data_IF_558731078664
#
_entry.id   IF_558731078664
#
_cell.length_a   1.000
_cell.length_b   1.000
_cell.length_c   1.000
_cell.angle_alpha   90.00
_cell.angle_beta   90.00
_cell.angle_gamma   90.00
#
_symmetry.space_group_name_H-M   'P 1'
#
loop_
_entity.id
_entity.type
_entity.pdbx_description
1 polymer ?
#
# COMPACT_ATOMS: atom_id res chain seq x y z
N UNK A 1 -28.04 -2.51 6.82
CA UNK A 1 -26.46 -2.48 7.48
C UNK A 1 -26.09 -3.80 6.55
N UNK A 2 -26.10 -4.96 6.90
CA UNK A 2 -26.51 -5.91 6.27
C UNK A 2 -25.96 -6.30 4.77
N UNK A 3 -26.75 -5.77 3.82
CA UNK A 3 -26.27 -5.43 2.46
C UNK A 3 -25.00 -4.16 2.08
N UNK A 4 -24.65 -3.48 2.93
CA UNK A 4 -23.89 -2.23 2.60
C UNK A 4 -22.27 -3.34 3.19
N UNK A 5 -23.00 -3.91 4.34
CA UNK A 5 -21.52 -4.92 5.08
C UNK A 5 -20.79 -6.19 3.47
N UNK A 6 -21.94 -6.32 3.48
CA UNK A 6 -21.28 -8.03 1.96
C UNK A 6 -21.60 -7.34 0.82
N UNK A 7 -21.82 -5.92 0.52
CA UNK A 7 -21.31 -5.52 -0.70
C UNK A 7 -19.80 -4.70 -0.32
N UNK A 8 -19.87 -4.42 0.64
CA UNK A 8 -18.21 -3.60 0.85
C UNK A 8 -17.12 -4.37 1.31
N UNK A 9 -17.52 -5.81 1.45
CA UNK A 9 -16.24 -7.01 1.39
C UNK A 9 -15.90 -7.01 -0.17
N UNK A 10 -16.40 -6.94 -1.20
CA UNK A 10 -15.64 -6.81 -2.70
C UNK A 10 -14.70 -5.86 -2.82
N UNK A 11 -14.58 -4.69 -1.90
CA UNK A 11 -13.76 -3.75 -2.12
C UNK A 11 -12.28 -4.21 -1.47
N UNK A 12 -12.80 -4.92 -0.75
CA UNK A 12 -10.87 -5.83 -0.23
C UNK A 12 -10.15 -6.19 -1.06
N UNK A 13 -10.72 -7.03 -2.35
CA UNK A 13 -9.86 -7.50 -3.50
C UNK A 13 -9.20 -6.86 -4.75
N UNK A 14 -9.16 -4.88 -4.22
CA UNK A 14 -8.39 -4.53 -4.96
C UNK A 14 -7.32 -4.11 -3.71
N UNK A 15 -6.92 -4.38 -2.71
CA UNK A 15 -5.48 -4.47 -1.75
C UNK A 15 -4.35 -5.48 -2.22
N UNK A 16 -3.22 -5.78 -2.23
CA UNK A 16 -2.13 -6.61 -2.96
C UNK A 16 -2.41 -8.08 -2.65
N UNK A 17 -2.30 -8.93 -3.51
CA UNK A 17 -2.11 -10.47 -3.15
C UNK A 17 -0.80 -10.71 -2.98
N UNK A 18 -0.46 -12.29 -2.38
CA UNK A 18 0.65 -12.61 -1.94
C UNK A 18 1.34 -12.67 -2.95
N UNK A 19 1.11 -12.96 -4.23
CA UNK A 19 1.84 -12.95 -5.55
C UNK A 19 2.40 -11.86 -6.03
N UNK A 20 1.99 -10.47 -5.72
CA UNK A 20 2.25 -9.12 -5.56
C UNK A 20 3.59 -8.70 -4.91
N UNK A 21 3.74 -9.51 -3.83
CA UNK A 21 5.10 -9.30 -3.18
C UNK A 21 6.21 -9.80 -4.23
N UNK A 22 6.42 -10.45 -4.73
CA UNK A 22 7.40 -11.26 -5.73
C UNK A 22 7.00 -10.77 -7.45
N UNK A 23 6.21 -9.93 -7.60
CA UNK A 23 5.79 -9.43 -8.95
C UNK A 23 6.29 -7.90 -9.01
N UNK A 24 6.65 -7.58 -7.47
CA UNK A 24 7.04 -6.11 -8.11
C UNK A 24 8.35 -6.22 -8.90
N UNK A 25 8.77 -4.85 -9.69
CA UNK A 25 10.07 -4.62 -9.91
C UNK A 25 10.65 -3.39 -9.08
N UNK A 26 10.92 -3.99 -7.92
CA UNK A 26 11.72 -3.45 -6.84
C UNK A 26 13.46 -3.70 -7.04
N UNK A 27 14.28 -2.97 -6.53
CA UNK A 27 15.82 -3.33 -6.84
C UNK A 27 16.43 -4.22 -5.66
N UNK A 28 14.82 -4.53 -4.52
CA UNK A 28 15.62 -5.35 -3.62
C UNK A 28 15.44 -6.88 -3.80
N UNK A 29 14.40 -7.43 -4.40
CA UNK A 29 14.91 -8.77 -4.95
C UNK A 29 14.73 -8.98 -6.53
N UNK A 30 16.02 -9.73 -6.59
CA UNK A 30 16.21 -10.21 -7.68
C UNK A 30 16.04 -11.71 -8.17
N UNK A 31 15.02 -12.06 -9.38
CA UNK A 31 14.79 -12.56 -9.70
C UNK A 31 15.78 -13.06 -11.08
N UNK A 32 15.42 -14.21 -11.54
CA UNK A 32 16.30 -14.88 -12.89
C UNK A 32 15.96 -13.82 -14.08
N UNK A 33 14.61 -13.57 -13.71
CA UNK A 33 14.20 -12.73 -15.11
C UNK A 33 13.90 -11.24 -14.45
N UNK A 34 14.45 -10.21 -14.78
CA UNK A 34 14.43 -9.00 -13.92
C UNK A 34 13.58 -8.44 -14.92
N UNK A 35 12.98 -7.84 -14.02
CA UNK A 35 11.32 -7.12 -15.08
C UNK A 35 12.17 -5.99 -15.73
N UNK A 36 11.09 -5.31 -16.61
CA UNK A 36 11.76 -4.42 -17.79
C UNK A 36 12.62 -3.17 -17.31
N UNK A 37 11.47 -2.68 -16.46
CA UNK A 37 11.66 -1.17 -15.48
C UNK A 37 13.15 -1.13 -15.01
N UNK A 38 13.61 -2.35 -14.25
CA UNK A 38 15.50 -2.83 -13.88
C UNK A 38 16.24 -2.92 -15.02
N UNK A 39 16.14 -3.14 -15.49
CA UNK A 39 16.46 -3.59 -17.39
C UNK A 39 16.77 -2.40 -18.09
N UNK A 40 15.99 -1.45 -17.95
CA UNK A 40 15.76 0.02 -18.81
C UNK A 40 14.89 -0.59 -20.37
N UNK A 41 14.42 -2.42 -20.23
CA UNK A 41 13.53 -2.56 -21.76
C UNK A 41 12.01 -1.96 -21.55
N UNK A 42 11.45 -1.40 -20.60
CA UNK A 42 10.31 -1.34 -20.67
C UNK A 42 9.71 -0.37 -21.99
N UNK A 43 8.79 -1.14 -22.39
CA UNK A 43 7.90 -0.76 -23.46
C UNK A 43 6.26 -0.29 -22.68
N UNK A 44 6.35 0.54 -23.00
CA UNK A 44 4.71 1.41 -22.48
C UNK A 44 3.47 0.37 -23.85
N UNK A 45 2.53 -0.44 -23.23
CA UNK A 45 1.97 -1.18 -24.13
C UNK A 45 0.66 -0.39 -25.04
N UNK A 46 0.16 -0.72 -25.46
CA UNK A 46 -0.83 0.10 -26.24
C UNK A 46 -2.30 0.03 -26.17
N UNK A 47 -2.48 -0.89 -25.43
CA UNK A 47 -3.05 -1.13 -24.73
C UNK A 47 -3.09 -2.26 -23.35
N UNK A 48 -4.35 -1.53 -22.33
CA UNK A 48 -4.36 -2.53 -21.02
C UNK A 48 -3.15 -1.65 -20.00
N UNK A 49 -1.92 -2.25 -19.76
CA UNK A 49 -1.19 -1.43 -18.97
C UNK A 49 -1.51 -0.68 -17.34
N UNK A 50 -2.69 -1.32 -16.82
CA UNK A 50 -3.15 -1.32 -15.58
C UNK A 50 -4.10 0.14 -15.95
N UNK A 51 -4.70 0.12 -17.30
CA UNK A 51 -5.84 1.38 -17.19
C UNK A 51 -6.80 0.67 -16.85
N UNK A 52 -7.71 -0.21 -16.05
CA UNK A 52 -8.56 -0.90 -16.00
C UNK A 52 -9.38 -0.16 -14.59
N UNK A 53 -10.97 0.32 -14.72
CA UNK A 53 -11.77 1.26 -14.17
C UNK A 53 -13.22 0.02 -13.71
N UNK A 54 -12.66 -1.15 -13.41
CA UNK A 54 -13.76 -1.75 -13.09
C UNK A 54 -13.86 -1.95 -11.46
N UNK A 55 -12.93 -1.88 -10.70
CA UNK A 55 -13.06 -1.51 -9.17
C UNK A 55 -13.66 -0.26 -8.62
N UNK A 56 -13.08 1.20 -9.85
CA UNK A 56 -13.99 2.10 -9.59
C UNK A 56 -14.74 2.47 -9.89
N UNK A 57 -15.80 1.69 -10.72
CA UNK A 57 -17.11 1.44 -10.99
C UNK A 57 -17.99 0.52 -10.32
N UNK A 58 -17.65 -0.30 -9.46
CA UNK A 58 -18.10 -0.90 -8.04
C UNK A 58 -17.85 -0.52 -7.08
N UNK A 59 -17.14 0.85 -6.64
CA UNK A 59 -16.99 1.68 -5.49
C UNK A 59 -18.36 2.44 -6.02
N UNK A 60 -18.18 3.56 -7.10
CA UNK A 60 -19.09 4.40 -7.37
C UNK A 60 -20.75 4.23 -7.04
N UNK A 61 -20.66 2.70 -7.92
CA UNK A 61 -22.15 1.87 -7.76
C UNK A 61 -22.61 2.00 -6.32
N UNK A 62 -21.64 1.70 -5.61
CA UNK A 62 -22.15 1.48 -4.17
C UNK A 62 -22.67 2.79 -3.97
N UNK A 63 -21.25 3.68 -3.98
CA UNK A 63 -21.75 5.53 -3.17
C UNK A 63 -23.51 5.82 -3.57
N UNK A 64 -23.47 6.05 -5.21
CA UNK A 64 -24.75 6.46 -5.98
C UNK A 64 -25.93 5.44 -5.22
N UNK A 65 -25.72 4.35 -4.51
CA UNK A 65 -27.24 3.65 -3.93
C UNK A 65 -27.06 3.79 -2.64
N UNK A 66 -25.97 3.70 -1.78
CA UNK A 66 -25.73 3.71 -0.34
C UNK A 66 -26.85 4.38 0.45
N UNK A 67 -27.80 6.10 -0.05
CA UNK A 67 -28.82 6.68 0.10
C UNK A 67 -29.80 5.88 0.30
N UNK A 68 -30.07 4.60 -0.20
CA UNK A 68 -31.43 3.69 0.24
C UNK A 68 -31.10 3.31 1.62
N UNK A 69 -30.06 2.84 2.23
CA UNK A 69 -30.09 2.59 3.47
C UNK A 69 -30.98 3.68 4.66
N UNK A 70 -31.65 3.38 5.00
CA UNK A 70 -32.44 4.32 5.77
C UNK A 70 -31.28 4.07 7.42
N UNK A 71 -30.24 3.76 7.69
CA UNK A 71 -29.65 3.44 9.00
C UNK A 71 -28.51 4.34 8.24
N UNK A 72 -28.54 5.42 8.69
CA UNK A 72 -27.89 6.54 8.85
C UNK A 72 -26.36 6.58 9.44
N UNK A 73 -26.03 5.86 10.62
CA UNK A 73 -24.61 5.48 11.34
C UNK A 73 -24.43 4.30 10.50
N UNK A 74 -24.94 3.50 9.92
CA UNK A 74 -24.53 2.15 9.26
C UNK A 74 -23.96 2.99 7.97
N UNK A 75 -24.53 3.87 6.98
CA UNK A 75 -24.43 4.24 5.87
C UNK A 75 -23.06 5.40 5.94
N UNK A 76 -23.19 6.40 6.76
CA UNK A 76 -21.95 6.84 6.88
C UNK A 76 -20.55 6.01 7.23
N UNK A 77 -20.37 5.00 8.01
CA UNK A 77 -19.12 4.19 8.59
C UNK A 77 -19.37 3.58 7.22
N UNK A 78 -20.26 3.15 6.37
CA UNK A 78 -20.01 2.15 4.91
C UNK A 78 -19.32 2.77 3.66
N UNK A 79 -20.28 3.99 3.59
CA UNK A 79 -19.53 5.05 2.65
C UNK A 79 -17.78 5.34 2.85
N UNK A 80 -17.73 5.81 3.92
CA UNK A 80 -16.62 6.13 4.33
C UNK A 80 -15.18 5.14 3.85
N UNK A 81 -15.72 3.66 4.03
CA UNK A 81 -15.07 2.26 3.83
C UNK A 81 -14.68 2.67 2.22
N UNK A 82 -15.93 2.89 1.64
CA UNK A 82 -16.16 2.82 0.08
C UNK A 82 -14.69 4.18 -0.66
N UNK A 83 -15.00 5.39 0.17
CA UNK A 83 -14.43 6.41 -0.05
C UNK A 83 -12.50 5.95 -0.10
N UNK A 84 -12.56 5.34 1.32
CA UNK A 84 -11.23 4.75 1.66
C UNK A 84 -10.40 4.17 0.32
N UNK A 85 -11.07 3.32 -0.43
CA UNK A 85 -10.86 2.31 -1.15
C UNK A 85 -11.21 3.13 -2.65
N UNK A 86 -11.78 4.38 -2.60
CA UNK A 86 -11.44 5.19 -4.25
C UNK A 86 -10.64 5.85 -4.00
N UNK A 87 -10.12 6.48 -2.86
CA UNK A 87 -8.44 6.94 -2.65
C UNK A 87 -7.56 6.59 -2.75
N UNK A 88 -7.66 4.98 -2.41
CA UNK A 88 -6.44 3.92 -2.58
C UNK A 88 -6.01 3.80 -4.18
N UNK A 89 -7.15 3.57 -4.66
CA UNK A 89 -7.27 3.08 -6.33
C UNK A 89 -7.22 3.98 -6.84
N UNK A 90 -7.13 5.54 -6.79
CA UNK A 90 -6.83 6.66 -7.48
C UNK A 90 -5.62 7.25 -7.26
N UNK A 91 -4.99 6.88 -5.56
CA UNK A 91 -3.94 7.15 -5.63
C UNK A 91 -2.77 5.95 -6.24
N UNK A 92 -3.06 4.58 -6.62
CA UNK A 92 -2.03 4.27 -7.46
C UNK A 92 -2.32 4.02 -9.01
N UNK A 93 -3.61 4.88 -9.48
CA UNK A 93 -3.71 5.47 -10.54
C UNK A 93 -2.66 6.32 -10.78
N UNK A 94 -2.44 7.44 -10.01
CA UNK A 94 -1.96 8.51 -10.14
C UNK A 94 -0.40 8.57 -9.79
N UNK A 95 0.59 7.39 -9.27
CA UNK A 95 1.31 7.07 -9.12
C UNK A 95 1.80 6.64 -10.67
N UNK A 96 1.06 6.15 -11.41
CA UNK A 96 1.58 5.35 -12.89
C UNK A 96 1.33 6.09 -13.75
N UNK A 97 -0.06 6.71 -13.88
CA UNK A 97 -0.24 7.29 -15.12
C UNK A 97 -0.30 8.96 -14.54
N UNK A 98 0.34 9.56 -13.86
CA UNK A 98 -0.44 11.29 -13.43
C UNK A 98 -1.46 11.42 -13.44
N UNK A 99 -2.08 12.16 -14.49
CA UNK A 99 -3.13 12.61 -14.72
C UNK A 99 -3.85 11.87 -14.90
N UNK A 100 -5.00 11.84 -14.50
CA UNK A 100 -6.27 10.48 -14.95
C UNK A 100 -7.55 11.10 -15.08
N UNK A 101 -8.87 10.99 -15.22
CA UNK A 101 -9.98 11.27 -15.04
C UNK A 101 -10.32 11.01 -14.10
N UNK A 102 -10.93 12.09 -13.74
CA UNK A 102 -11.93 11.80 -11.95
C UNK A 102 -13.53 11.17 -12.13
N UNK A 103 -13.75 10.50 -11.93
CA UNK A 103 -15.14 9.98 -11.79
C UNK A 103 -16.12 9.69 -10.23
N UNK A 104 -16.54 10.89 -9.95
CA UNK A 104 -17.56 10.93 -9.11
C UNK A 104 -18.73 9.66 -8.91
N UNK A 105 -19.70 9.14 -10.13
CA UNK A 105 -20.15 7.94 -10.23
C UNK A 105 -20.06 7.17 -11.23
N UNK A 106 -21.03 6.35 -11.28
CA UNK A 106 -20.64 4.96 -11.84
C UNK A 106 -21.26 4.98 -13.10
N UNK A 107 -20.35 5.27 -14.17
CA UNK A 107 -20.56 5.11 -15.70
C UNK A 107 -21.81 4.06 -16.48
N UNK A 108 -22.15 4.42 -17.33
CA UNK A 108 -22.54 3.50 -18.19
C UNK A 108 -22.17 3.50 -19.55
N UNK A 109 -22.46 3.08 -20.25
CA UNK A 109 -22.55 2.87 -21.84
C UNK A 109 -23.31 3.74 -22.70
N UNK A 110 -23.62 5.13 -22.19
CA UNK A 110 -24.36 5.64 -22.50
C UNK A 110 -24.15 7.43 -22.46
N UNK A 111 -23.20 7.29 -21.15
CA UNK A 111 -22.38 8.38 -20.72
C UNK A 111 -21.10 8.73 -21.39
N UNK A 112 -21.10 8.49 -22.98
CA UNK A 112 -20.54 9.02 -23.80
C UNK A 112 -19.15 10.91 -23.35
N UNK A 113 -20.08 11.71 -22.96
CA UNK A 113 -19.22 12.58 -22.20
C UNK A 113 -18.03 12.41 -21.55
N UNK A 114 -18.85 11.82 -20.34
CA UNK A 114 -17.76 11.24 -19.24
C UNK A 114 -16.86 10.60 -19.74
N UNK A 115 -17.42 9.28 -20.74
CA UNK A 115 -16.31 8.50 -20.82
C UNK A 115 -15.17 8.95 -22.08
N UNK A 116 -15.29 10.32 -22.65
CA UNK A 116 -14.62 10.85 -23.53
C UNK A 116 -14.01 12.13 -23.06
N UNK A 117 -14.50 11.81 -21.40
CA UNK A 117 -13.65 13.53 -20.93
C UNK A 117 -12.36 13.03 -21.04
N UNK A 118 -11.00 14.41 -20.89
CA UNK A 118 -9.80 14.84 -20.90
C UNK A 118 -9.50 14.34 -19.60
N UNK A 119 -8.30 14.22 -18.99
CA UNK A 119 -7.70 14.07 -17.53
C UNK A 119 -7.84 14.86 -16.98
N UNK A 120 -8.14 14.52 -15.79
CA UNK A 120 -8.22 15.66 -14.70
C UNK A 120 -6.59 15.67 -14.36
N UNK A 121 -6.34 16.91 -13.94
CA UNK A 121 -4.71 17.68 -13.74
C UNK A 121 -4.68 15.97 -12.03
N UNK A 122 -3.47 16.47 -11.84
CA UNK A 122 -2.87 15.35 -10.88
C UNK A 122 -3.19 16.25 -9.50
N UNK A 123 -3.06 17.90 -9.40
CA UNK A 123 -3.02 18.48 -8.42
C UNK A 123 -4.75 18.18 -8.06
N UNK A 124 -5.35 17.90 -8.63
CA UNK A 124 -7.08 18.36 -8.57
C UNK A 124 -7.42 16.80 -8.07
N UNK A 125 -7.23 16.02 -8.48
CA UNK A 125 -7.08 14.45 -8.17
C UNK A 125 -6.31 13.97 -7.11
N UNK A 126 -5.49 14.40 -6.57
CA UNK A 126 -5.05 14.26 -5.14
C UNK A 126 -5.77 15.43 -4.31
N UNK A 127 -6.49 16.38 -4.58
CA UNK A 127 -7.62 17.13 -3.51
C UNK A 127 -8.47 16.29 -3.45
N UNK A 128 -9.21 15.56 -4.64
CA UNK A 128 -10.45 14.67 -4.32
C UNK A 128 -9.70 13.50 -3.40
N UNK A 129 -8.55 13.04 -3.51
CA UNK A 129 -8.46 11.91 -2.85
C UNK A 129 -7.83 12.17 -1.19
N UNK A 130 -7.47 13.27 -1.34
CA UNK A 130 -7.78 13.66 0.19
C UNK A 130 -8.64 13.78 0.77
N UNK A 131 -9.79 14.47 0.15
CA UNK A 131 -11.14 14.74 0.68
C UNK A 131 -11.73 13.29 1.25
N UNK A 132 -11.61 11.93 0.25
CA UNK A 132 -12.15 10.96 0.49
C UNK A 132 -11.39 10.32 1.77
N UNK A 133 -10.00 10.47 2.02
CA UNK A 133 -9.62 9.86 3.06
C UNK A 133 -10.28 10.56 4.15
N UNK A 134 -9.92 11.97 4.05
CA UNK A 134 -10.55 12.94 5.55
C UNK A 134 -11.75 12.22 5.57
N UNK A 135 -12.81 11.78 4.70
CA UNK A 135 -14.35 11.42 5.24
C UNK A 135 -14.14 10.06 5.75
N UNK A 136 -12.90 9.19 5.26
CA UNK A 136 -12.72 7.93 5.76
C UNK A 136 -12.48 7.87 7.38
N UNK A 137 -11.05 8.85 7.29
CA UNK A 137 -10.94 9.47 9.07
C UNK A 137 -11.84 9.67 9.60
N UNK A 138 -12.26 10.43 8.90
CA UNK A 138 -14.08 10.97 10.57
C UNK A 138 -14.63 9.90 10.44
N UNK A 139 -15.12 8.82 9.62
CA UNK A 139 -16.12 8.48 9.91
C UNK A 139 -15.80 6.75 10.37
N UNK A 140 -14.84 5.98 9.48
CA UNK A 140 -14.21 4.89 9.90
C UNK A 140 -14.21 4.65 11.94
N UNK A 141 -14.68 3.34 12.06
CA UNK A 141 -14.08 3.43 13.50
C UNK A 141 -12.83 3.24 13.68
N UNK A 142 -12.66 3.80 15.08
CA UNK A 142 -11.14 3.59 16.11
C UNK A 142 -10.56 2.35 16.47
N UNK A 143 -11.57 1.54 16.74
CA UNK A 143 -11.22 -0.11 17.14
C UNK A 143 -10.52 -0.85 16.20
N UNK A 144 -9.10 -1.46 16.94
CA UNK A 144 -8.33 -1.96 16.22
C UNK A 144 -8.85 -3.15 15.44
N UNK A 145 -9.04 -3.66 14.74
CA UNK A 145 -9.18 -4.35 13.75
C UNK A 145 -8.30 -4.73 12.67
N UNK A 146 -7.43 -6.28 12.89
CA UNK A 146 -6.41 -5.95 12.26
C UNK A 146 -6.84 -6.46 10.57
N UNK A 147 -7.79 -7.30 10.33
CA UNK A 147 -8.35 -7.48 8.92
C UNK A 147 -9.53 -6.63 8.52
N UNK A 148 -9.61 -5.69 8.80
CA UNK A 148 -10.60 -4.39 8.34
C UNK A 148 -10.22 -3.32 8.55
N UNK A 149 -10.13 -2.43 7.56
CA UNK A 149 -9.81 -0.96 7.79
C UNK A 149 -10.45 0.06 8.86
N UNK A 150 -9.73 0.79 9.59
CA UNK A 150 -10.27 1.53 10.45
C UNK A 150 -9.95 2.68 10.28
N UNK A 151 -9.98 3.58 10.92
CA UNK A 151 -9.64 5.11 10.85
C UNK A 151 -8.38 5.09 11.12
N UNK A 152 -7.07 4.13 11.73
CA UNK A 152 -5.73 3.89 12.14
C UNK A 152 -5.36 3.36 10.48
N UNK A 153 -6.08 2.59 9.64
CA UNK A 153 -5.64 2.64 8.17
C UNK A 153 -6.02 3.47 7.84
N UNK A 154 -6.85 4.50 7.65
CA UNK A 154 -6.71 5.70 6.88
C UNK A 154 -5.93 6.66 7.22
N UNK A 155 -5.92 7.07 8.64
CA UNK A 155 -4.40 7.49 8.73
C UNK A 155 -3.01 6.96 8.06
N UNK A 156 -3.15 5.91 8.04
CA UNK A 156 -1.93 5.27 7.52
C UNK A 156 -1.65 5.28 6.00
N UNK A 157 -2.98 5.53 5.70
CA UNK A 157 -2.73 5.75 4.13
C UNK A 157 -2.70 7.11 3.35
N UNK A 158 -3.33 8.18 4.58
CA UNK A 158 -2.99 9.40 3.88
C UNK A 158 -1.72 9.78 4.77
N UNK A 159 -0.90 9.36 5.59
CA UNK A 159 0.59 9.78 5.62
C UNK A 159 1.16 9.08 4.34
N UNK A 160 1.13 8.11 3.83
CA UNK A 160 1.55 7.61 2.70
C UNK A 160 1.18 7.94 1.54
N UNK A 161 -0.07 8.83 1.07
CA UNK A 161 -0.25 9.68 0.04
C UNK A 161 0.30 10.75 0.39
N UNK A 162 0.49 11.37 1.25
CA UNK A 162 0.83 13.01 1.59
C UNK A 162 2.59 12.61 1.37
N UNK A 163 3.36 11.85 1.63
CA UNK A 163 5.09 11.75 2.06
C UNK A 163 5.42 11.16 0.35
N UNK A 164 4.45 10.88 -0.55
CA UNK A 164 4.75 9.58 -1.84
C UNK A 164 4.53 11.09 -2.64
N UNK A 165 3.44 12.18 -2.24
CA UNK A 165 3.34 13.21 -3.07
C UNK A 165 4.04 14.35 -2.91
N UNK A 166 3.84 15.15 -1.49
CA UNK A 166 5.34 15.69 -1.25
C UNK A 166 6.48 15.58 -1.59
N UNK A 167 7.35 14.29 -1.39
CA UNK A 167 8.53 14.07 -2.23
C UNK A 167 8.93 13.63 -3.88
N UNK A 168 7.35 13.55 -4.04
CA UNK A 168 7.75 13.68 -5.97
C UNK A 168 7.13 15.01 -6.17
N UNK A 169 6.63 16.38 -5.76
CA UNK A 169 6.51 17.43 -6.05
C UNK A 169 7.93 17.98 -5.95
N UNK A 170 8.36 17.65 -4.79
CA UNK A 170 9.79 17.96 -4.17
C UNK A 170 10.93 17.93 -5.29
N UNK A 171 11.06 17.04 -5.47
CA UNK A 171 12.40 16.55 -6.59
C UNK A 171 12.02 16.36 -8.00
N UNK A 172 10.91 16.49 -8.53
CA UNK A 172 10.47 16.69 -9.86
C UNK A 172 10.05 17.53 -10.13
N UNK A 173 11.00 18.75 -10.16
CA UNK A 173 11.05 19.91 -10.82
C UNK A 173 10.29 20.21 -11.70
N UNK A 174 10.70 18.86 -13.32
CA UNK A 174 9.96 19.07 -14.59
C UNK A 174 8.29 19.88 -14.36
N UNK A 175 7.78 18.99 -13.36
CA UNK A 175 6.67 18.96 -13.49
C UNK A 175 5.99 20.06 -13.03
N UNK A 176 6.85 21.51 -12.25
CA UNK A 176 6.48 22.28 -11.52
C UNK A 176 5.10 22.42 -10.81
N UNK A 177 4.57 21.40 -10.11
CA UNK A 177 3.91 21.03 -8.97
C UNK A 177 4.02 21.93 -8.06
N UNK A 178 2.96 22.87 -7.36
CA UNK A 178 2.91 23.68 -5.72
C UNK A 178 3.29 22.78 -4.57
N UNK A 179 3.18 23.50 -3.32
CA UNK A 179 2.58 23.09 -2.10
C UNK A 179 3.18 21.46 -1.79
N UNK A 180 4.72 21.05 -2.04
CA UNK A 180 5.13 19.84 -1.99
C UNK A 180 5.32 19.99 -0.01
N UNK A 181 5.32 21.22 0.47
CA UNK A 181 5.63 21.62 2.13
C UNK A 181 3.89 21.44 2.79
N UNK A 182 2.95 21.42 2.17
CA UNK A 182 1.27 20.93 2.71
C UNK A 182 1.21 19.54 2.61
N UNK A 183 1.93 19.01 1.75
CA UNK A 183 1.89 17.73 1.48
C UNK A 183 2.74 16.80 2.66
N UNK A 184 3.80 17.21 2.87
CA UNK A 184 4.86 16.98 3.93
C UNK A 184 4.60 16.85 5.64
N UNK A 185 3.99 17.60 5.66
CA UNK A 185 3.32 18.17 6.71
C UNK A 185 1.72 17.74 6.97
N UNK A 186 1.34 17.34 6.27
CA UNK A 186 0.08 16.15 6.37
C UNK A 186 0.40 14.92 6.72
N UNK A 187 1.32 14.45 5.66
CA UNK A 187 1.90 13.41 6.24
C UNK A 187 2.83 13.16 7.72
N UNK A 188 3.51 14.21 8.00
CA UNK A 188 3.93 14.02 9.61
C UNK A 188 2.62 14.48 10.48
N UNK A 189 1.75 15.24 10.12
CA UNK A 189 0.14 15.42 11.15
C UNK A 189 -0.43 13.89 11.28
N UNK A 190 -0.54 13.16 10.10
CA UNK A 190 -1.14 11.86 10.15
C UNK A 190 -0.21 11.17 10.74
N UNK A 191 0.81 10.77 10.67
CA UNK A 191 1.89 9.78 11.56
C UNK A 191 1.91 10.09 12.52
N UNK A 192 2.15 11.38 13.27
CA UNK A 192 2.12 11.69 14.61
C UNK A 192 0.53 11.19 15.50
N UNK A 193 -0.41 11.47 14.90
CA UNK A 193 -1.51 11.28 14.92
C UNK A 193 -1.70 9.66 15.50
N UNK A 194 -1.27 9.11 14.44
CA UNK A 194 -1.21 7.39 14.05
C UNK A 194 -0.52 6.63 15.33
N UNK A 195 0.69 7.16 15.35
CA UNK A 195 1.53 7.29 16.77
C UNK A 195 1.49 7.56 18.30
N UNK A 196 1.07 8.30 18.10
CA UNK A 196 0.62 9.01 19.60
C UNK A 196 -0.75 8.69 20.36
N UNK A 197 -1.94 8.39 19.56
CA UNK A 197 -3.35 8.16 19.68
C UNK A 197 -3.65 6.87 19.24
N UNK A 198 -2.97 5.64 18.33
CA UNK A 198 -4.15 4.27 18.23
C UNK A 198 -3.12 3.27 19.18
N UNK A 199 -2.20 3.76 20.03
CA UNK A 199 -1.76 2.40 20.60
C UNK A 199 -1.10 1.40 19.98
N UNK A 200 -0.54 1.73 18.67
CA UNK A 200 0.43 1.03 18.12
C UNK A 200 1.66 0.63 18.56
N UNK A 201 2.64 -0.28 18.99
CA UNK A 201 3.73 0.24 18.91
C UNK A 201 4.77 -1.09 18.46
N UNK A 202 5.90 -0.86 18.32
CA UNK A 202 6.80 -2.13 17.67
C UNK A 202 6.78 -3.45 18.35
N UNK A 203 6.55 -4.41 17.89
CA UNK A 203 6.39 -5.71 18.26
C UNK A 203 7.85 -6.00 19.57
N UNK A 204 7.69 -6.28 20.56
CA UNK A 204 8.88 -6.84 21.28
C UNK A 204 8.69 -7.51 22.60
N UNK A 205 9.34 -8.39 22.86
CA UNK A 205 8.92 -9.40 23.81
C UNK A 205 10.40 -9.54 24.36
N UNK A 206 11.15 -8.54 24.55
CA UNK A 206 12.10 -8.25 25.54
C UNK A 206 13.26 -9.01 24.57
N UNK A 207 13.50 -9.58 23.45
CA UNK A 207 14.34 -10.70 23.01
C UNK A 207 15.09 -10.41 21.80
N UNK A 208 15.56 -9.20 21.17
CA UNK A 208 16.04 -8.54 19.92
C UNK A 208 16.57 -9.75 19.12
N UNK A 209 17.16 -10.31 19.24
CA UNK A 209 17.62 -11.55 18.50
C UNK A 209 16.80 -12.04 17.79
N UNK A 210 15.33 -12.70 18.11
CA UNK A 210 14.40 -13.28 17.83
C UNK A 210 12.52 -12.56 17.64
N UNK A 211 12.93 -11.56 18.12
CA UNK A 211 11.37 -10.95 17.91
C UNK A 211 11.09 -10.55 16.76
N UNK A 212 11.99 -9.93 15.77
CA UNK A 212 11.89 -10.12 14.60
C UNK A 212 11.58 -10.91 13.58
N UNK A 213 11.98 -12.14 14.00
CA UNK A 213 11.94 -13.37 13.41
C UNK A 213 9.81 -13.78 13.47
N UNK A 214 10.08 -13.64 14.71
CA UNK A 214 8.65 -14.17 15.53
C UNK A 214 7.57 -13.26 15.05
N UNK A 215 7.92 -12.05 14.85
CA UNK A 215 6.78 -11.36 14.10
C UNK A 215 6.15 -12.06 12.78
N UNK A 216 7.23 -12.33 12.17
CA UNK A 216 7.07 -12.38 10.68
C UNK A 216 6.39 -13.52 10.49
N UNK A 217 7.04 -14.58 11.53
CA UNK A 217 6.56 -16.12 11.30
C UNK A 217 5.54 -16.29 12.09
N UNK A 218 4.37 -15.42 12.75
CA UNK A 218 3.40 -15.60 13.35
C UNK A 218 2.30 -16.16 12.18
N UNK A 219 1.84 -17.41 12.91
CA UNK A 219 0.35 -17.65 11.84
C UNK A 219 -0.67 -16.29 12.02
N UNK A 220 -1.13 -15.87 13.08
CA UNK A 220 -1.57 -14.36 13.86
C UNK A 220 -1.07 -13.43 13.28
N UNK A 221 -1.80 -12.50 12.78
CA UNK A 221 -0.96 -10.96 12.34
C UNK A 221 -1.41 -10.18 14.19
N UNK A 222 0.14 -9.83 14.18
CA UNK A 222 0.24 -9.50 15.71
C UNK A 222 0.00 -7.85 15.82
N UNK A 223 -1.30 -7.94 16.49
CA UNK A 223 -2.72 -6.36 16.62
C UNK A 223 -1.34 -5.21 17.09
N UNK A 224 -0.66 -5.85 17.85
CA UNK A 224 0.34 -4.51 18.52
C UNK A 224 0.81 -3.95 17.35
N UNK A 225 1.36 -3.89 16.37
CA UNK A 225 2.13 -3.55 15.23
C UNK A 225 1.23 -3.50 13.92
N UNK A 226 0.62 -4.56 13.62
CA UNK A 226 0.16 -4.55 12.72
C UNK A 226 -1.34 -4.10 12.40
N UNK A 227 -1.44 -3.08 11.53
CA UNK A 227 -2.54 -2.01 11.56
C UNK A 227 -3.23 -2.36 10.28
N UNK A 228 -3.09 -3.42 9.39
CA UNK A 228 -3.67 -4.15 8.40
C UNK A 228 -3.31 -5.03 7.92
N UNK A 229 -3.92 -6.65 7.71
CA UNK A 229 -3.54 -8.09 7.51
C UNK A 229 -4.46 -8.19 6.58
N UNK A 230 -3.81 -9.50 5.45
CA UNK A 230 -4.78 -10.56 4.84
C UNK A 230 -5.26 -11.43 5.74
N UNK A 231 -6.01 -12.13 6.11
CA UNK A 231 -6.41 -13.12 6.50
C UNK A 231 -6.10 -14.36 5.48
N UNK A 232 -5.63 -15.47 5.82
CA UNK A 232 -5.64 -16.89 5.48
C UNK A 232 -5.89 -17.43 6.43
N UNK A 233 -6.65 -18.88 6.01
CA UNK A 233 -7.12 -19.88 6.15
C UNK A 233 -7.35 -21.01 5.79
N UNK A 234 -6.95 -22.18 6.71
CA UNK A 234 -7.56 -23.85 5.61
C UNK A 234 -8.68 -24.16 5.78
N UNK A 235 -9.77 -23.21 7.17
CA UNK A 235 -11.33 -23.52 7.28
C UNK A 235 -12.10 -22.81 5.87
N UNK A 236 -11.40 -22.06 5.27
CA UNK A 236 -12.08 -21.27 4.46
C UNK A 236 -11.47 -21.29 3.36
N UNK A 237 -10.72 -22.15 3.00
CA UNK A 237 -9.97 -22.48 2.12
C UNK A 237 -9.17 -20.98 1.43
N UNK A 238 -8.66 -20.51 1.80
CA UNK A 238 -8.51 -19.25 1.67
C UNK A 238 -6.84 -19.81 1.85
N UNK A 239 -6.01 -19.23 0.65
CA UNK A 239 -4.51 -19.53 0.68
C UNK A 239 -3.56 -19.07 -0.24
N UNK A 240 -1.96 -18.69 0.94
CA UNK A 240 -1.40 -17.97 -0.28
C UNK A 240 -0.36 -19.14 -0.74
N UNK A 241 0.43 -18.56 -2.07
CA UNK A 241 1.52 -19.62 -2.67
C UNK A 241 2.89 -19.00 -2.16
N UNK A 242 2.89 -18.48 -1.11
CA UNK A 242 4.08 -17.89 -0.62
C UNK A 242 5.27 -19.21 -0.22
N UNK A 243 4.81 -20.35 0.33
CA UNK A 243 6.34 -21.35 -0.01
C UNK A 243 6.18 -21.48 -0.95
N UNK A 244 5.57 -21.98 -2.41
CA UNK A 244 5.55 -22.40 -3.44
C UNK A 244 6.94 -21.83 -4.17
N UNK A 245 6.64 -19.90 -4.46
CA UNK A 245 7.33 -19.12 -4.92
C UNK A 245 9.21 -19.37 -4.03
N UNK A 246 8.68 -19.54 -2.94
CA UNK A 246 10.36 -19.55 -2.28
C UNK A 246 11.39 -20.71 -2.21
N UNK A 247 10.54 -21.76 -2.75
CA UNK A 247 11.02 -22.93 -2.32
C UNK A 247 11.20 -24.24 -3.96
N UNK A 248 9.91 -23.50 -4.51
CA UNK A 248 10.32 -24.36 -6.11
C UNK A 248 11.08 -23.60 -6.89
N UNK A 249 12.01 -24.83 -7.22
CA UNK A 249 13.45 -24.56 -7.96
C UNK A 249 12.75 -23.93 -9.40
N UNK A 250 11.68 -24.14 -10.15
CA UNK A 250 11.28 -23.34 -11.12
C UNK A 250 11.09 -22.61 -11.53
N UNK A 251 10.44 -21.53 -10.10
CA UNK A 251 9.75 -20.34 -10.00
C UNK A 251 11.16 -18.88 -9.75
N UNK A 252 12.22 -19.31 -10.48
CA UNK A 252 13.46 -18.12 -10.39
C UNK A 252 14.12 -18.40 -8.57
N UNK A 253 13.74 -18.52 -7.98
CA UNK A 253 14.69 -18.69 -6.46
C UNK A 253 14.62 -17.07 -6.51
N UNK A 254 14.05 -16.17 -5.95
CA UNK A 254 14.53 -15.19 -5.53
C UNK A 254 15.08 -14.55 -4.70
N UNK A 255 16.34 -14.37 -5.04
CA UNK A 255 17.80 -13.41 -4.38
C UNK A 255 17.24 -11.90 -3.31
N UNK A 256 17.99 -12.01 -2.37
CA UNK A 256 18.42 -10.28 -1.77
C UNK A 256 19.07 -9.57 -2.82
N UNK A 257 18.86 -8.37 -3.11
CA UNK A 257 20.18 -7.62 -3.84
C UNK A 257 21.15 -7.17 -2.83
N UNK A 258 22.38 -7.18 -2.97
CA UNK A 258 23.43 -6.94 -2.60
C UNK A 258 23.56 -5.94 -1.52
N UNK A 259 23.28 -4.43 -2.31
CA UNK A 259 22.94 -2.97 -1.62
C UNK A 259 22.19 -3.34 -0.71
N UNK A 260 20.80 -3.55 -0.59
CA UNK A 260 19.43 -4.37 0.62
C UNK A 260 20.20 -5.05 1.80
N UNK A 261 20.96 -6.19 1.57
CA UNK A 261 21.81 -6.94 2.56
C UNK A 261 22.78 -6.03 3.31
N UNK A 262 23.74 -5.09 1.94
CA UNK A 262 24.63 -4.03 2.89
C UNK A 262 23.71 -3.06 3.60
N UNK A 263 22.81 -2.77 3.56
CA UNK A 263 21.97 -1.88 4.33
C UNK A 263 22.03 -2.25 5.82
N UNK A 264 21.63 -3.34 6.24
CA UNK A 264 21.52 -3.74 7.74
C UNK A 264 22.95 -3.63 8.27
N UNK A 265 22.68 -3.01 9.70
CA UNK A 265 23.72 -2.52 10.23
C UNK A 265 24.35 -3.41 10.96
N UNK A 266 25.75 -3.37 11.57
CA UNK A 266 26.36 -4.18 12.46
C UNK A 266 25.06 -4.08 13.98
N UNK A 267 26.17 -5.08 15.02
CA UNK A 267 25.35 -5.11 15.98
C UNK A 267 25.23 -3.51 17.13
N UNK A 268 26.79 -3.28 16.68
CA UNK A 268 26.70 -2.11 17.58
C UNK A 268 26.45 -0.54 16.68
N UNK A 269 25.29 -0.75 15.81
CA UNK A 269 24.80 0.05 15.51
C UNK A 269 25.08 0.89 14.01
N UNK A 270 26.85 0.48 14.20
CA UNK A 270 27.70 1.12 12.60
C UNK A 270 26.95 0.58 11.34
N UNK A 271 27.04 1.43 10.15
CA UNK A 271 27.02 0.63 8.41
C UNK A 271 27.89 -0.57 8.85
N UNK A 272 27.83 -1.57 8.04
CA UNK A 272 28.47 -2.13 7.52
C UNK A 272 29.37 -1.85 6.57
N UNK A 273 28.94 -1.31 5.42
CA UNK A 273 30.00 0.03 4.18
C UNK A 273 31.30 0.36 5.07
N UNK A 274 31.21 0.69 6.29
CA UNK A 274 32.23 1.34 6.94
C UNK A 274 33.19 0.42 7.12
N UNK A 275 33.07 -1.13 7.28
CA UNK A 275 34.30 -1.77 7.50
C UNK A 275 34.95 -2.00 6.50
N UNK A 276 36.24 -1.88 6.91
CA UNK A 276 37.34 -2.18 6.07
C UNK A 276 36.73 -3.28 5.11
N UNK A 277 37.13 -3.43 3.95
CA UNK A 277 37.18 -4.58 3.24
C UNK A 277 35.72 -5.22 2.87
N UNK A 278 34.72 -4.25 3.15
CA UNK A 278 33.28 -5.07 3.18
C UNK A 278 32.74 -5.29 1.94
N UNK A 279 33.53 -4.77 0.51
CA UNK A 279 33.01 -5.19 -0.92
C UNK A 279 34.05 -6.59 -1.07
N UNK A 280 34.79 -7.20 -0.54
CA UNK A 280 35.66 -7.97 -0.95
C UNK A 280 35.38 -9.08 0.01
N UNK A 281 34.55 -8.83 0.99
CA UNK A 281 34.28 -10.17 1.62
C UNK A 281 33.45 -11.25 1.23
N UNK A 282 34.03 -12.53 1.95
CA UNK A 282 32.83 -13.52 1.74
C UNK A 282 31.61 -14.10 2.20
N UNK A 283 31.16 -14.14 1.83
CA UNK A 283 29.80 -14.18 2.60
C UNK A 283 29.56 -14.60 3.59
N UNK A 284 30.49 -16.05 4.06
CA UNK A 284 30.45 -16.45 5.46
C UNK A 284 30.82 -15.39 6.82
N UNK A 285 31.80 -14.12 5.99
CA UNK A 285 31.85 -13.35 6.83
C UNK A 285 31.21 -12.27 6.78
N UNK A 286 30.23 -11.16 5.57
CA UNK A 286 29.62 -10.36 5.63
C UNK A 286 28.56 -10.66 6.95
N UNK A 287 28.00 -11.89 7.39
CA UNK A 287 26.98 -11.76 8.34
C UNK A 287 27.50 -11.71 9.45
N UNK A 288 28.72 -11.61 9.81
CA UNK A 288 29.26 -11.90 10.99
C UNK A 288 28.75 -10.88 11.75
N UNK A 289 28.45 -10.13 12.71
CA UNK A 289 28.16 -9.22 14.07
C UNK A 289 27.16 -8.66 13.04
N UNK A 290 26.60 -9.12 12.43
CA UNK A 290 25.36 -8.07 12.16
C UNK A 290 24.21 -7.90 12.86
N UNK A 291 23.44 -6.84 12.45
CA UNK A 291 21.89 -7.09 13.14
C UNK A 291 21.37 -8.38 12.88
N UNK A 292 20.64 -8.88 14.18
CA UNK A 292 20.43 -10.40 13.75
C UNK A 292 18.92 -10.37 13.27
N UNK A 293 18.06 -9.28 12.56
CA UNK A 293 17.19 -8.91 11.43
C UNK A 293 17.11 -9.97 10.36
#
# INVERSE_FOLDING_TARGET
>A
ENDLRLYSNSFYDALPSASDIYGEAVDNIIKMDLADEIRGTRIVPTNDGGWTWEELRNINFYLDNSSKCVDEAARLRYDALARFFRAYFYFDKVKRFGDVPWYEHALNDKDEESLMMSRTSRTEVLDHILADIDNAIAFLPEEKKVNEVTHWTALALKARICLYEGTFRKYHDEFNLPDYERFLNEAVSAADELMTKSGYKIYSMGKPESDYLNFFASHEAIKDEVILARGYSDEFQVYHNLNYYTMTASFGRPGLEKRLVNSYLMRDGKRFTDQPGYDTMFFTEEMKGRDPR
#
